data_IF_070731652953
#
_entry.id   IF_070731652953
#
_cell.length_a   1.000
_cell.length_b   1.000
_cell.length_c   1.000
_cell.angle_alpha   90.00
_cell.angle_beta   90.00
_cell.angle_gamma   90.00
#
_symmetry.space_group_name_H-M   'P 1'
#
loop_
_entity.id
_entity.type
_entity.pdbx_description
1 polymer ?
#
# COMPACT_ATOMS: atom_id res chain seq x y z
N UNK A 1 10.98 17.42 -21.89
CA UNK A 1 10.61 16.85 -21.16
C UNK A 1 11.32 17.47 -19.82
N UNK A 2 11.24 18.47 -19.39
CA UNK A 2 11.92 18.73 -18.42
C UNK A 2 11.94 18.16 -16.92
N UNK A 3 12.65 17.13 -16.91
CA UNK A 3 12.51 16.47 -15.18
C UNK A 3 12.95 17.68 -14.33
N UNK A 4 11.68 18.01 -13.57
CA UNK A 4 11.99 18.85 -12.22
C UNK A 4 12.81 18.11 -11.17
N UNK A 5 14.14 17.99 -11.19
CA UNK A 5 14.63 17.97 -10.14
C UNK A 5 13.99 18.43 -8.85
N UNK A 6 13.94 17.97 -7.52
CA UNK A 6 13.30 18.41 -6.17
C UNK A 6 14.38 19.25 -5.90
N UNK A 7 13.54 20.27 -5.25
CA UNK A 7 14.57 21.58 -4.64
C UNK A 7 14.81 21.06 -3.37
N UNK A 8 16.53 21.29 -2.82
CA UNK A 8 16.66 21.02 -1.70
C UNK A 8 15.79 20.75 -0.66
N UNK A 9 14.93 22.14 -0.87
CA UNK A 9 13.52 22.10 0.58
C UNK A 9 12.78 20.77 -0.10
N UNK A 10 12.52 20.36 -0.95
CA UNK A 10 11.17 18.95 -1.13
C UNK A 10 12.23 18.11 -0.67
N UNK A 11 13.22 17.64 -1.05
CA UNK A 11 14.11 16.72 -0.68
C UNK A 11 14.43 16.56 1.09
N UNK A 12 14.60 17.32 1.22
CA UNK A 12 14.69 17.94 2.87
C UNK A 12 13.37 17.38 3.71
N UNK A 13 12.55 17.92 2.96
CA UNK A 13 10.85 17.55 3.29
C UNK A 13 10.61 16.46 3.32
N UNK A 14 10.89 15.41 2.30
CA UNK A 14 10.96 13.91 2.05
C UNK A 14 11.78 13.37 3.04
N UNK A 15 12.43 13.93 2.95
CA UNK A 15 13.94 12.55 4.07
C UNK A 15 13.43 12.64 5.42
N UNK A 16 12.92 13.70 6.08
CA UNK A 16 12.16 14.34 7.38
C UNK A 16 11.14 13.48 7.39
N UNK A 17 10.23 13.37 6.55
CA UNK A 17 8.92 12.51 6.65
C UNK A 17 9.05 11.30 6.41
N UNK A 18 10.53 10.80 5.44
CA UNK A 18 10.57 9.29 5.85
C UNK A 18 10.87 8.77 6.74
N UNK A 19 12.01 9.80 7.81
CA UNK A 19 12.46 9.40 9.06
C UNK A 19 11.68 9.11 9.58
N UNK A 20 10.78 10.04 9.84
CA UNK A 20 9.38 9.91 10.74
C UNK A 20 8.40 8.57 10.78
N UNK A 21 8.67 8.41 9.59
CA UNK A 21 7.26 7.04 9.30
C UNK A 21 8.49 5.41 9.90
N UNK A 22 9.65 6.09 9.57
CA UNK A 22 10.60 4.35 9.93
C UNK A 22 10.86 4.41 10.95
N UNK A 23 10.83 5.35 11.74
CA UNK A 23 11.34 5.23 13.35
C UNK A 23 9.79 5.65 14.24
N UNK A 24 8.98 5.75 13.40
CA UNK A 24 7.23 5.58 14.28
C UNK A 24 7.03 4.41 14.24
N UNK A 25 7.49 3.60 12.89
CA UNK A 25 7.11 1.87 12.75
C UNK A 25 7.65 1.29 13.20
N UNK A 26 8.61 1.40 13.06
CA UNK A 26 9.88 0.71 14.39
C UNK A 26 9.47 0.20 15.67
N UNK A 27 8.82 1.67 16.38
CA UNK A 27 8.58 2.27 18.08
C UNK A 27 7.33 1.22 17.76
N UNK A 28 6.42 1.41 16.84
CA UNK A 28 4.75 0.52 16.54
C UNK A 28 5.04 -0.34 16.50
N UNK A 29 6.17 -1.84 16.22
CA UNK A 29 6.34 -2.73 16.02
C UNK A 29 7.35 -3.35 17.52
N UNK A 30 8.02 -2.33 18.30
CA UNK A 30 8.35 -2.80 19.17
C UNK A 30 7.82 -2.79 20.41
N UNK A 31 6.80 -1.59 20.96
CA UNK A 31 6.02 -1.71 22.04
C UNK A 31 4.40 -1.38 21.91
N UNK A 32 3.86 -1.52 20.06
CA UNK A 32 2.56 -1.38 20.36
C UNK A 32 2.25 0.16 19.96
N UNK A 33 1.62 0.17 19.00
CA UNK A 33 0.80 1.37 18.50
C UNK A 33 0.15 2.64 19.17
N UNK A 34 -0.26 1.36 20.57
CA UNK A 34 -1.29 2.83 21.22
C UNK A 34 -0.60 2.92 22.48
N UNK A 35 0.67 2.32 22.79
CA UNK A 35 1.73 2.88 23.89
C UNK A 35 2.58 3.59 23.20
N UNK A 36 3.04 4.07 21.91
CA UNK A 36 4.04 4.82 21.28
C UNK A 36 3.26 6.53 21.13
N UNK A 37 3.85 7.55 21.77
CA UNK A 37 3.77 8.87 21.64
C UNK A 37 4.05 9.56 20.77
N UNK A 38 3.60 10.79 20.28
CA UNK A 38 4.01 11.60 19.08
C UNK A 38 5.72 12.15 19.73
N UNK A 39 5.80 12.43 20.90
CA UNK A 39 7.06 13.17 21.79
C UNK A 39 7.80 12.19 21.59
N UNK A 40 7.96 10.24 22.16
CA UNK A 40 8.80 9.27 21.59
C UNK A 40 9.09 9.18 20.50
N UNK A 41 8.42 9.25 19.06
CA UNK A 41 8.92 9.77 17.74
C UNK A 41 9.69 10.63 17.50
N UNK A 42 9.45 12.01 18.12
CA UNK A 42 9.85 12.75 17.28
C UNK A 42 11.22 13.53 18.18
N UNK A 43 11.29 13.14 19.96
CA UNK A 43 12.59 13.08 20.41
C UNK A 43 13.90 12.93 20.14
N UNK A 44 14.03 11.67 19.27
CA UNK A 44 15.55 11.06 19.17
C UNK A 44 15.65 11.56 17.81
N UNK A 45 14.70 11.98 16.85
CA UNK A 45 15.25 13.15 15.72
C UNK A 45 15.51 14.32 15.77
N UNK A 46 15.59 14.71 17.10
CA UNK A 46 15.54 16.53 17.17
C UNK A 46 14.39 16.72 16.87
N UNK A 47 13.04 16.38 16.20
CA UNK A 47 11.99 17.21 15.94
C UNK A 47 11.26 17.48 16.98
N UNK A 48 10.93 18.92 17.01
CA UNK A 48 9.51 19.31 17.57
C UNK A 48 8.46 19.28 17.14
N UNK A 49 7.48 18.33 18.03
CA UNK A 49 5.67 18.37 17.72
C UNK A 49 5.52 18.67 16.90
N UNK A 50 5.77 20.59 17.28
CA UNK A 50 4.54 21.35 15.89
C UNK A 50 5.42 20.73 14.82
N UNK A 51 6.37 20.57 14.64
CA UNK A 51 6.97 19.84 12.79
C UNK A 51 6.31 18.88 12.67
N UNK A 52 6.72 17.51 13.29
CA UNK A 52 5.45 16.48 13.13
C UNK A 52 3.85 16.61 12.69
N UNK A 53 3.44 17.81 13.07
CA UNK A 53 1.95 17.87 12.57
C UNK A 53 1.94 18.59 11.53
N UNK A 54 3.26 19.06 10.89
CA UNK A 54 3.57 19.89 9.03
C UNK A 54 3.49 18.51 8.13
N UNK A 55 3.99 17.43 8.81
CA UNK A 55 4.20 16.38 7.83
C UNK A 55 2.76 15.00 8.11
N UNK A 56 2.27 15.20 8.99
CA UNK A 56 1.34 14.15 9.24
C UNK A 56 0.44 14.72 10.42
N UNK A 57 -0.77 14.27 10.08
CA UNK A 57 -2.18 14.99 10.91
C UNK A 57 -2.41 14.11 12.41
N UNK A 58 -2.49 12.97 11.94
CA UNK A 58 -2.16 11.89 13.00
C UNK A 58 -1.15 10.84 12.66
N UNK A 59 -0.98 9.79 13.90
CA UNK A 59 0.24 8.94 14.45
C UNK A 59 -0.17 7.76 13.42
N UNK A 60 -1.34 7.73 12.92
CA UNK A 60 -1.53 6.26 11.81
C UNK A 60 -1.40 6.55 10.54
N UNK A 61 -0.83 7.96 10.29
CA UNK A 61 -0.54 8.51 8.78
C UNK A 61 1.27 7.97 8.61
N UNK A 62 1.39 7.70 9.68
CA UNK A 62 3.06 7.15 9.30
C UNK A 62 3.45 5.75 9.06
N UNK A 63 2.24 4.82 9.20
CA UNK A 63 2.58 3.31 8.52
C UNK A 63 2.03 3.44 6.96
N UNK A 64 1.00 5.06 6.45
CA UNK A 64 1.21 4.81 5.36
C UNK A 64 1.48 6.17 4.56
N UNK A 65 2.63 6.16 4.96
CA UNK A 65 3.04 7.62 4.65
C UNK A 65 3.75 7.23 3.35
N UNK A 66 4.13 6.10 2.97
CA UNK A 66 4.63 5.31 1.68
C UNK A 66 3.86 5.33 0.73
N UNK A 67 1.90 5.28 1.02
CA UNK A 67 1.10 4.41 0.17
C UNK A 67 0.54 5.29 -0.85
N UNK A 68 0.62 6.44 -0.57
CA UNK A 68 0.69 7.18 -1.97
C UNK A 68 1.50 7.26 -3.18
N UNK A 69 3.04 7.48 -3.02
CA UNK A 69 4.02 6.96 -3.76
C UNK A 69 3.53 5.87 -4.20
N UNK A 70 3.23 4.75 -3.75
CA UNK A 70 2.75 2.97 -3.83
C UNK A 70 1.75 2.80 -4.74
N UNK A 71 0.80 4.17 -4.96
CA UNK A 71 -0.50 4.23 -5.22
C UNK A 71 -0.09 4.62 -7.08
N UNK A 72 0.69 5.60 -6.96
CA UNK A 72 1.64 6.14 -8.19
C UNK A 72 2.36 5.14 -8.96
N UNK A 73 2.97 4.33 -8.47
CA UNK A 73 3.96 3.17 -8.82
C UNK A 73 3.09 2.09 -9.24
N UNK A 74 1.94 1.81 -8.66
CA UNK A 74 0.80 0.15 -8.91
C UNK A 74 0.80 1.31 -10.62
N UNK A 75 -0.31 2.46 -10.50
CA UNK A 75 -0.84 2.68 -11.46
C UNK A 75 0.19 3.00 -12.83
N UNK A 76 1.24 3.43 -12.46
CA UNK A 76 2.04 3.31 -13.81
C UNK A 76 2.36 1.89 -14.45
N UNK A 77 2.95 0.86 -13.79
CA UNK A 77 2.90 -0.57 -13.62
C UNK A 77 1.51 -0.42 -14.92
N UNK A 78 0.54 -0.55 -14.31
CA UNK A 78 -0.37 -1.06 -14.74
C UNK A 78 -0.91 0.04 -15.99
N UNK A 79 -0.80 1.17 -16.40
CA UNK A 79 -0.68 1.86 -17.28
C UNK A 79 0.49 1.15 -18.69
N UNK A 80 1.30 0.82 -17.77
CA UNK A 80 2.15 0.42 -18.65
C UNK A 80 2.31 -1.01 -19.02
N UNK A 81 1.45 -1.85 -18.71
CA UNK A 81 0.88 -3.41 -19.01
C UNK A 81 0.29 -3.74 -20.42
N UNK A 82 1.16 -4.09 -21.54
CA UNK A 82 0.72 -4.56 -22.69
C UNK A 82 -0.99 -4.69 -22.67
N UNK A 83 -1.46 -3.69 -24.10
CA UNK A 83 -2.63 -3.95 -24.24
C UNK A 83 -3.25 -5.63 -24.60
N UNK A 84 -2.20 -5.97 -25.14
CA UNK A 84 -2.49 -7.68 -25.34
C UNK A 84 -3.52 -8.73 -24.20
N UNK A 85 -2.95 -8.16 -23.05
CA UNK A 85 -3.38 -8.68 -21.90
C UNK A 85 -4.95 -8.23 -21.76
N UNK A 86 -6.05 -9.54 -21.02
CA UNK A 86 -6.95 -9.26 -20.52
C UNK A 86 -6.94 -8.10 -19.34
N UNK A 87 -7.90 -6.81 -19.28
CA UNK A 87 -8.07 -6.38 -18.54
C UNK A 87 -7.81 -6.82 -16.95
N UNK A 88 -8.40 -8.52 -16.69
CA UNK A 88 -7.92 -9.06 -14.94
C UNK A 88 -6.83 -9.18 -14.94
N UNK A 89 -5.88 -9.55 -16.02
CA UNK A 89 -4.90 -10.13 -15.85
C UNK A 89 -3.67 -9.28 -15.23
N UNK A 90 -4.03 -8.27 -16.67
CA UNK A 90 -2.95 -7.03 -16.04
C UNK A 90 -3.10 -6.42 -14.77
N UNK A 91 -4.62 -6.56 -13.97
CA UNK A 91 -4.54 -5.91 -12.93
C UNK A 91 -4.05 -7.09 -11.42
N UNK A 92 -4.24 -8.45 -11.84
CA UNK A 92 -3.65 -9.41 -11.41
C UNK A 92 -1.94 -9.25 -11.12
N UNK A 93 -1.53 -9.24 -12.23
CA UNK A 93 -0.24 -9.31 -12.39
C UNK A 93 0.57 -7.55 -11.88
N UNK A 94 -0.06 -6.59 -12.10
CA UNK A 94 0.57 -5.54 -11.04
C UNK A 94 0.44 -5.52 -10.06
N UNK A 95 -0.97 -5.80 -9.25
CA UNK A 95 -1.24 -6.63 -8.03
C UNK A 95 0.16 -6.87 -7.30
N UNK A 96 0.17 -8.05 -8.22
CA UNK A 96 1.24 -9.26 -7.91
C UNK A 96 2.64 -8.52 -7.65
N UNK A 97 3.08 -7.04 -8.01
CA UNK A 97 4.41 -6.74 -8.43
C UNK A 97 4.50 -6.15 -6.77
N UNK A 98 3.77 -5.87 -5.82
CA UNK A 98 3.91 -5.82 -4.49
C UNK A 98 4.22 -7.20 -3.80
N UNK A 99 4.45 -8.03 -4.53
CA UNK A 99 4.81 -9.60 -3.67
C UNK A 99 6.23 -9.40 -3.18
N UNK A 100 6.96 -8.59 -4.29
CA UNK A 100 8.45 -8.22 -4.06
C UNK A 100 8.76 -7.89 -2.24
N UNK A 101 8.32 -7.13 -2.17
CA UNK A 101 8.07 -6.07 -0.83
C UNK A 101 8.27 -7.12 0.36
N UNK A 102 7.14 -8.44 0.35
CA UNK A 102 6.86 -9.24 1.31
C UNK A 102 7.85 -10.35 1.34
N UNK A 103 8.75 -10.36 -0.07
CA UNK A 103 9.90 -11.33 -0.58
C UNK A 103 10.62 -10.98 0.13
N UNK A 104 11.01 -9.47 0.16
CA UNK A 104 12.27 -9.25 0.83
C UNK A 104 12.18 -9.00 2.37
N UNK A 105 11.41 -9.00 2.99
CA UNK A 105 11.22 -9.37 4.41
C UNK A 105 10.43 -9.84 4.98
N UNK A 106 9.86 -11.09 5.01
CA UNK A 106 8.34 -11.42 5.47
C UNK A 106 8.17 -11.46 6.83
N UNK A 107 9.05 -11.13 7.93
CA UNK A 107 8.90 -11.13 8.85
C UNK A 107 8.64 -9.92 9.67
N UNK A 108 9.04 -8.83 8.99
CA UNK A 108 8.68 -7.33 9.13
C UNK A 108 6.76 -7.31 8.33
N UNK A 109 6.82 -7.98 6.98
CA UNK A 109 5.62 -7.89 6.30
C UNK A 109 4.54 -8.93 7.30
N UNK A 110 4.81 -9.56 8.01
CA UNK A 110 3.80 -10.09 8.50
C UNK A 110 3.81 -9.75 10.09
N UNK A 111 4.73 -8.59 10.86
CA UNK A 111 4.52 -7.73 11.82
C UNK A 111 3.62 -6.55 10.90
N UNK A 112 3.59 -6.09 10.10
CA UNK A 112 2.74 -5.33 9.48
C UNK A 112 1.33 -5.64 9.33
N UNK A 113 1.18 -6.36 9.07
CA UNK A 113 -0.32 -6.91 8.46
C UNK A 113 -0.61 -7.81 9.86
N UNK A 114 -0.32 -7.94 10.89
CA UNK A 114 -0.91 -7.85 12.50
C UNK A 114 -1.20 -6.73 12.70
N UNK A 115 -0.01 -6.05 12.82
CA UNK A 115 -0.25 -4.41 13.38
C UNK A 115 -1.76 -3.34 13.11
N UNK A 116 -1.42 -3.52 11.11
CA UNK A 116 -2.77 -3.19 10.80
C UNK A 116 -4.41 -4.28 11.38
N UNK A 117 -4.56 -5.49 11.27
CA UNK A 117 -5.54 -6.28 11.75
C UNK A 117 -5.85 -6.02 13.17
N UNK A 118 -4.67 -5.75 14.14
CA UNK A 118 -4.56 -5.17 15.67
C UNK A 118 -5.05 -4.26 15.95
N UNK A 119 -5.08 -3.55 15.17
CA UNK A 119 -5.41 -2.13 15.89
C UNK A 119 -6.45 -1.39 14.68
N UNK A 120 -7.47 -0.76 15.49
CA UNK A 120 -8.61 -0.54 14.73
C UNK A 120 -8.91 0.83 13.99
N UNK A 121 -8.46 1.75 14.94
CA UNK A 121 -7.69 2.93 14.06
C UNK A 121 -6.94 2.89 12.85
N UNK A 122 -5.79 1.74 12.71
CA UNK A 122 -4.96 1.52 11.50
C UNK A 122 -5.70 1.00 10.52
N UNK A 123 -6.45 -0.51 10.61
CA UNK A 123 -7.56 -0.69 9.96
C UNK A 123 -8.43 0.50 9.31
N UNK A 124 -8.78 0.99 10.24
CA UNK A 124 -9.60 2.26 9.07
C UNK A 124 -9.18 2.81 8.55
N UNK A 125 -7.87 3.41 8.86
CA UNK A 125 -7.02 4.31 7.81
C UNK A 125 -6.57 3.51 6.33
N UNK A 126 -6.32 1.94 6.67
CA UNK A 126 -6.07 1.70 5.92
C UNK A 126 -7.37 1.29 4.48
N UNK A 127 -8.42 1.27 4.73
CA UNK A 127 -9.46 1.20 4.21
C UNK A 127 -10.18 2.39 3.60
N UNK A 128 -9.87 3.80 3.90
CA UNK A 128 -9.70 4.83 3.55
C UNK A 128 -8.90 4.41 2.22
N UNK A 129 -7.28 4.17 2.16
CA UNK A 129 -6.63 4.56 1.75
C UNK A 129 -6.91 3.44 0.42
N UNK A 130 -7.05 2.04 0.55
CA UNK A 130 -7.70 1.07 -0.51
C UNK A 130 -8.54 2.05 -1.04
N UNK A 131 -9.72 2.30 -0.83
CA UNK A 131 -11.01 2.92 -1.46
C UNK A 131 -10.36 4.00 -2.54
N UNK A 132 -8.91 4.55 -1.92
CA UNK A 132 -8.61 5.72 -2.89
C UNK A 132 -7.92 4.88 -3.77
N UNK A 133 -6.98 3.96 -3.51
CA UNK A 133 -6.25 3.00 -4.80
C UNK A 133 -6.94 2.49 -5.78
N UNK A 134 -7.83 2.17 -4.92
CA UNK A 134 -8.97 1.17 -5.83
C UNK A 134 -9.80 2.05 -7.45
N UNK A 135 -9.84 3.19 -6.50
CA UNK A 135 -10.64 4.48 -7.70
C UNK A 135 -9.17 4.99 -8.38
N UNK A 136 -8.38 5.10 -8.23
CA UNK A 136 -7.14 5.41 -9.04
C UNK A 136 -6.30 4.29 -10.04
N UNK A 137 -6.94 2.45 -9.61
CA UNK A 137 -6.11 1.76 -10.39
C UNK A 137 -7.13 1.67 -11.23
N UNK A 138 -9.13 1.78 -10.84
CA UNK A 138 -9.88 1.52 -11.95
C UNK A 138 -9.82 2.75 -13.08
N UNK A 139 -9.40 4.40 -12.80
CA UNK A 139 -9.11 4.99 -14.12
C UNK A 139 -8.08 4.78 -14.78
N UNK A 140 -7.15 4.41 -14.45
CA UNK A 140 -5.55 4.11 -15.10
C UNK A 140 -6.17 2.95 -15.90
N UNK A 141 -7.18 1.69 -15.74
CA UNK A 141 -7.34 0.68 -16.28
C UNK A 141 -7.87 1.13 -17.14
N UNK A 142 -9.25 2.32 -17.27
CA UNK A 142 -9.82 2.70 -18.72
C UNK A 142 -9.03 3.34 -19.17
N UNK A 143 -7.84 4.01 -18.56
CA UNK A 143 -6.87 4.89 -19.70
C UNK A 143 -6.06 3.73 -20.79
N UNK A 144 -5.70 2.78 -20.16
CA UNK A 144 -5.07 1.37 -20.65
C UNK A 144 -5.82 0.84 -21.62
N UNK A 145 -6.52 1.07 -21.46
CA UNK A 145 -8.23 0.32 -22.54
C UNK A 145 -7.97 0.87 -23.46
N UNK A 146 -8.38 2.07 -23.47
CA UNK A 146 -8.20 3.28 -24.53
C UNK A 146 -9.60 2.95 -25.57
N UNK A 147 -9.38 2.79 -26.63
CA UNK A 147 -10.49 2.98 -27.29
C UNK A 147 -11.52 1.82 -27.55
N UNK A 148 -10.40 0.38 -27.06
CA UNK A 148 -11.29 -1.07 -27.06
C UNK A 148 -12.27 -0.58 -26.08
N UNK A 149 -12.64 -0.01 -25.27
CA UNK A 149 -14.01 0.89 -24.57
C UNK A 149 -13.65 -0.51 -22.95
N UNK A 150 -13.24 -0.25 -22.26
CA UNK A 150 -13.69 -0.73 -20.84
C UNK A 150 -14.57 0.68 -20.31
N UNK A 151 -15.86 -0.21 -19.68
CA UNK A 151 -16.51 1.22 -19.06
C UNK A 151 -16.29 1.06 -17.85
N UNK A 152 -16.30 2.77 -17.31
CA UNK A 152 -15.31 2.83 -15.16
C UNK A 152 -16.22 1.66 -14.61
N UNK A 153 -17.54 1.24 -14.77
CA UNK A 153 -18.40 0.07 -13.73
C UNK A 153 -17.34 -1.28 -13.87
N UNK A 154 -17.21 -1.62 -15.00
CA UNK A 154 -16.41 -3.20 -14.95
C UNK A 154 -14.80 -2.89 -14.55
N UNK A 155 -14.22 -1.62 -14.61
CA UNK A 155 -12.88 -1.12 -14.17
C UNK A 155 -13.21 -1.35 -12.73
N UNK A 156 -14.01 -0.92 -11.95
CA UNK A 156 -14.23 -0.98 -10.69
C UNK A 156 -14.44 -2.04 -10.49
N UNK A 157 -15.75 -2.87 -11.08
CA UNK A 157 -15.38 -4.27 -10.56
C UNK A 157 -14.30 -5.28 -10.63
N UNK A 158 -13.26 -5.37 -11.65
CA UNK A 158 -11.96 -5.92 -11.81
C UNK A 158 -11.51 -5.36 -10.52
N UNK A 159 -10.99 -4.11 -10.45
CA UNK A 159 -9.91 -3.63 -9.35
C UNK A 159 -10.68 -4.24 -7.85
N UNK A 160 -11.76 -4.42 -8.02
CA UNK A 160 -12.39 -4.56 -6.37
C UNK A 160 -12.05 -5.91 -5.98
N UNK A 161 -12.34 -6.84 -7.47
CA UNK A 161 -12.27 -8.13 -7.06
C UNK A 161 -10.68 -8.45 -6.41
N UNK A 162 -9.98 -8.00 -7.98
CA UNK A 162 -8.40 -8.35 -7.71
C UNK A 162 -8.00 -7.53 -5.73
N UNK A 163 -8.74 -7.18 -5.56
CA UNK A 163 -8.74 -6.00 -3.88
C UNK A 163 -8.62 -7.01 -2.96
N UNK A 164 -10.03 -7.80 -3.23
CA UNK A 164 -10.83 -8.66 -2.22
C UNK A 164 -10.02 -9.63 -2.25
N UNK A 165 -9.52 -10.39 -3.39
CA UNK A 165 -8.55 -11.84 -3.45
C UNK A 165 -7.66 -11.59 -2.84
N UNK A 166 -6.91 -9.80 -2.86
CA UNK A 166 -5.63 -9.64 -2.21
C UNK A 166 -5.87 -9.46 -0.52
N UNK A 167 -6.76 -9.38 0.01
CA UNK A 167 -7.44 -8.82 1.17
C UNK A 167 -7.98 -10.39 1.78
N UNK A 168 -8.21 -11.14 1.20
CA UNK A 168 -8.23 -13.00 1.62
C UNK A 168 -7.35 -13.79 1.95
N UNK A 169 -6.24 -13.42 0.92
CA UNK A 169 -4.94 -14.01 0.93
C UNK A 169 -4.02 -13.68 2.26
N UNK A 170 -4.04 -12.30 2.82
CA UNK A 170 -3.63 -11.66 3.58
C UNK A 170 -4.48 -12.37 4.84
N UNK A 171 -5.37 -12.34 4.81
CA UNK A 171 -6.28 -12.61 6.28
C UNK A 171 -6.26 -14.29 6.53
N UNK A 172 -6.10 -15.07 5.70
CA UNK A 172 -5.24 -16.62 5.12
C UNK A 172 -4.11 -16.67 5.89
N UNK A 173 -3.23 -15.71 5.68
CA UNK A 173 -1.78 -16.14 5.93
C UNK A 173 -1.54 -15.50 6.96
N UNK A 174 -2.19 -14.29 7.23
CA UNK A 174 -2.61 -14.40 8.74
C UNK A 174 -2.97 -14.92 9.72
N UNK A 175 -4.54 -16.07 9.62
CA UNK A 175 -4.95 -17.37 10.87
C UNK A 175 -4.11 -17.99 10.66
N UNK A 176 -2.77 -18.76 9.89
CA UNK A 176 -1.91 -19.16 9.68
C UNK A 176 -0.75 -18.72 10.41
N UNK A 177 -0.71 -18.06 10.97
CA UNK A 177 0.27 -16.80 11.83
C UNK A 177 1.62 -16.50 10.95
N UNK A 178 1.56 -16.58 9.99
CA UNK A 178 2.51 -16.69 8.80
C UNK A 178 3.24 -17.56 8.31
N UNK A 179 3.23 -18.48 8.51
CA UNK A 179 4.28 -19.47 8.58
C UNK A 179 4.26 -20.63 7.21
N UNK A 180 3.13 -20.04 6.61
CA UNK A 180 3.27 -20.39 4.72
C UNK A 180 3.96 -19.50 3.76
N UNK A 181 4.07 -19.52 2.94
CA UNK A 181 4.46 -18.84 1.75
C UNK A 181 3.36 -17.93 1.86
N UNK A 182 3.62 -16.65 1.43
CA UNK A 182 2.39 -15.83 0.93
C UNK A 182 1.84 -15.90 -0.73
N UNK A 183 3.30 -16.07 -1.65
CA UNK A 183 3.05 -15.82 -2.51
C UNK A 183 1.94 -17.34 -3.17
N UNK A 184 2.19 -18.39 -2.99
CA UNK A 184 1.41 -19.47 -3.55
C UNK A 184 -0.40 -19.26 -3.44
N UNK A 185 -0.47 -18.55 -1.89
CA UNK A 185 -1.60 -18.38 -1.35
C UNK A 185 -2.26 -17.22 -2.23
N UNK A 186 -1.15 -15.85 -2.52
CA UNK A 186 -1.70 -15.31 -3.21
C UNK A 186 -2.05 -15.69 -5.02
N UNK A 187 -1.48 -16.43 -5.37
CA UNK A 187 -1.42 -16.92 -6.53
C UNK A 187 -2.65 -17.90 -6.55
N UNK A 188 -2.89 -18.40 -5.83
CA UNK A 188 -4.25 -18.89 -5.29
C UNK A 188 -5.81 -18.34 -5.56
N UNK A 189 -5.69 -17.51 -4.85
CA UNK A 189 -6.36 -16.29 -4.50
C UNK A 189 -6.82 -15.66 -5.72
N UNK A 190 -5.98 -15.09 -6.94
CA UNK A 190 -5.97 -14.38 -7.82
C UNK A 190 -6.51 -15.46 -8.64
N UNK A 191 -6.14 -16.69 -9.16
CA UNK A 191 -6.64 -18.19 -9.71
C UNK A 191 -8.27 -17.86 -9.32
N UNK A 192 -9.11 -17.94 -8.63
CA UNK A 192 -10.00 -17.73 -7.83
C UNK A 192 -11.23 -16.39 -8.45
N UNK A 193 -10.19 -15.53 -8.58
CA UNK A 193 -10.80 -14.58 -9.55
C UNK A 193 -11.32 -14.96 -11.06
N UNK A 194 -10.65 -15.51 -11.30
CA UNK A 194 -10.88 -15.91 -12.90
C UNK A 194 -11.96 -17.04 -12.42
N UNK A 195 -12.27 -17.48 -11.94
CA UNK A 195 -13.33 -18.72 -11.96
C UNK A 195 -14.94 -17.66 -11.88
N UNK A 196 -14.96 -16.48 -11.48
CA UNK A 196 -16.38 -15.48 -11.02
C UNK A 196 -16.83 -15.15 -12.39
#
# INVERSE_FOLDING_TARGET
>A
MTEKHPSLRERHKQSTRTDLSNFGLELFLKQGFANTTIEQIVEPLGIARRTFFRYFKTKEELVFAWHAEKTVELVEVLKSRPAKERPLDAVCATMATTLKRYDANPELAFALVRLLKETPALLAKECEKRMDRELALAAALVEREGKQGLIPLKARIIVGAVTSAWMAALDEWYADGGQADLRPIMASAFALVHEL
#
